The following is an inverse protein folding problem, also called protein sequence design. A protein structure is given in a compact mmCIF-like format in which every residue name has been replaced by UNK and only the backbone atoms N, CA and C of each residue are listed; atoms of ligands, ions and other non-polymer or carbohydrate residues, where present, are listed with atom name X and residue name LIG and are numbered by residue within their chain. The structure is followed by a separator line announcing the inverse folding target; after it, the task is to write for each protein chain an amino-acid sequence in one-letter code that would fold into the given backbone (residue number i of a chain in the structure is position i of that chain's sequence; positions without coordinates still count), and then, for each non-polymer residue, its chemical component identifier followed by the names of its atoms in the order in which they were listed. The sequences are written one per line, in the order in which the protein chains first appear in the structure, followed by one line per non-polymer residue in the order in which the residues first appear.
data_IF_614727805379
#
_entry.id   IF_614727805379
#
_cell.length_a   1.000
_cell.length_b   1.000
_cell.length_c   1.000
_cell.angle_alpha   90.00
_cell.angle_beta   90.00
_cell.angle_gamma   90.00
#
_symmetry.space_group_name_H-M   'P 1'
#
loop_
_entity.id
_entity.type
_entity.pdbx_description
1 polymer ?
#
# COMPACT_ATOMS: atom_id res chain seq x y z
N UNK A 1 12.24 18.76 7.79
CA UNK A 1 11.88 17.75 9.57
C UNK A 1 11.78 15.94 9.05
N UNK A 2 12.76 15.34 8.96
CA UNK A 2 12.63 14.48 8.46
C UNK A 2 12.11 12.80 9.39
N UNK A 3 10.76 12.78 9.31
CA UNK A 3 10.34 11.81 10.12
C UNK A 3 11.02 10.75 10.67
N UNK A 4 11.46 10.73 11.73
CA UNK A 4 12.39 9.12 12.11
C UNK A 4 11.43 7.89 12.35
N UNK A 5 11.99 6.98 11.62
CA UNK A 5 11.30 5.52 11.83
C UNK A 5 10.77 5.20 13.07
N UNK A 6 9.75 4.67 13.38
CA UNK A 6 8.91 4.25 14.33
C UNK A 6 10.16 2.82 15.13
N UNK A 7 10.39 2.74 16.42
CA UNK A 7 11.12 1.37 16.47
C UNK A 7 10.23 0.21 16.22
N UNK A 8 9.21 0.40 15.80
CA UNK A 8 8.62 -1.10 15.42
C UNK A 8 8.89 -1.13 13.69
N UNK A 9 9.21 -0.17 13.27
CA UNK A 9 9.22 0.21 11.50
C UNK A 9 10.73 -0.59 11.36
N UNK A 10 11.62 0.40 12.54
CA UNK A 10 13.27 -0.57 12.03
C UNK A 10 13.34 -2.10 12.58
N UNK A 11 12.65 -2.27 13.62
CA UNK A 11 12.31 -3.72 14.19
C UNK A 11 12.18 -4.53 13.22
N UNK A 12 10.85 -4.50 11.85
CA UNK A 12 10.23 -5.01 11.57
C UNK A 12 11.22 -4.82 10.10
N UNK A 13 12.11 -3.76 9.33
CA UNK A 13 13.01 -3.69 8.60
C UNK A 13 13.77 -4.69 8.97
N UNK A 14 14.68 -4.74 9.84
CA UNK A 14 15.69 -5.65 10.26
C UNK A 14 15.30 -7.30 10.61
N UNK A 15 14.01 -7.39 10.83
CA UNK A 15 13.63 -9.19 10.59
C UNK A 15 13.40 -8.92 9.16
N UNK A 16 12.71 -8.49 8.63
CA UNK A 16 12.60 -8.97 7.10
C UNK A 16 13.46 -8.39 5.85
N UNK A 17 15.12 -8.12 6.35
CA UNK A 17 15.88 -7.03 5.52
C UNK A 17 16.39 -8.37 4.88
N UNK A 18 16.60 -9.75 4.79
CA UNK A 18 16.41 -10.87 3.91
C UNK A 18 15.54 -11.49 3.38
N UNK A 19 14.38 -10.83 3.09
CA UNK A 19 12.97 -10.46 2.57
C UNK A 19 12.59 -9.57 1.40
N UNK A 20 12.99 -8.20 1.90
CA UNK A 20 13.53 -6.97 1.02
C UNK A 20 14.12 -7.38 0.08
N UNK A 21 14.88 -7.95 -0.25
CA UNK A 21 15.89 -7.91 -1.75
C UNK A 21 15.43 -7.40 -2.84
N UNK A 22 13.90 -7.17 -2.89
CA UNK A 22 13.06 -6.53 -3.92
C UNK A 22 12.01 -5.07 -3.36
N UNK A 23 11.86 -3.72 -4.48
CA UNK A 23 11.29 -3.35 -4.35
C UNK A 23 9.39 -3.68 -3.26
N UNK A 24 9.16 -2.60 -2.41
CA UNK A 24 8.16 -2.66 -1.96
C UNK A 24 7.12 -1.97 -2.41
N UNK A 25 5.90 -2.67 -3.15
CA UNK A 25 4.86 -2.19 -3.92
C UNK A 25 3.64 -2.00 -3.09
N UNK A 26 2.91 -0.80 -3.58
CA UNK A 26 1.76 -0.68 -3.34
C UNK A 26 0.52 -0.93 -4.18
N UNK A 27 -0.06 -1.72 -4.26
CA UNK A 27 -0.96 -2.76 -5.05
C UNK A 27 -1.71 -2.89 -4.60
N UNK A 28 -3.17 -2.86 -5.22
CA UNK A 28 -4.59 -3.20 -4.71
C UNK A 28 -4.54 -4.94 -5.37
N UNK A 29 -5.23 -6.19 -5.08
CA UNK A 29 -5.80 -7.12 -6.26
C UNK A 29 -7.17 -7.47 -5.57
N UNK A 30 -7.66 -8.00 -6.63
CA UNK A 30 -9.31 -8.79 -6.35
C UNK A 30 -8.77 -10.19 -4.62
N UNK A 31 -9.48 -9.69 -3.80
CA UNK A 31 -9.14 -10.79 -2.94
C UNK A 31 -8.11 -10.65 -2.13
N UNK A 32 -7.44 -9.28 -1.97
CA UNK A 32 -6.66 -9.12 -0.92
C UNK A 32 -7.01 -7.62 -0.37
N UNK A 33 -7.26 -7.76 1.41
CA UNK A 33 -7.60 -6.74 1.71
C UNK A 33 -6.17 -5.58 2.28
N UNK A 34 -4.92 -5.68 1.74
CA UNK A 34 -3.99 -5.14 2.40
C UNK A 34 -3.29 -5.22 1.48
N UNK A 35 -2.88 -3.79 1.03
CA UNK A 35 -2.22 -2.99 -0.73
C UNK A 35 -0.79 -3.08 -0.55
N UNK A 36 -0.20 -4.05 0.44
CA UNK A 36 1.07 -3.95 0.80
C UNK A 36 1.67 -5.14 0.24
N UNK A 37 3.14 -4.96 -0.74
CA UNK A 37 3.83 -6.40 -1.62
C UNK A 37 5.31 -6.58 -1.16
N UNK A 38 5.94 -7.05 -1.10
CA UNK A 38 7.29 -7.16 -1.49
C UNK A 38 7.52 -8.34 -2.87
N UNK A 39 8.81 -8.68 -3.22
CA UNK A 39 8.94 -9.50 -4.41
C UNK A 39 8.30 -11.10 -3.98
N UNK A 40 8.17 -11.54 -2.19
CA UNK A 40 7.66 -12.76 -2.12
C UNK A 40 6.06 -12.83 -2.15
N UNK A 41 5.36 -11.50 -2.01
CA UNK A 41 3.90 -11.50 -2.42
C UNK A 41 3.33 -10.61 -1.54
N UNK A 42 2.21 -10.26 -1.42
CA UNK A 42 1.11 -10.11 -0.18
C UNK A 42 1.58 -10.15 0.60
N UNK A 43 1.75 -8.51 1.65
CA UNK A 43 1.95 -9.09 2.71
C UNK A 43 0.97 -9.37 3.91
N UNK A 44 1.19 -9.83 5.44
CA UNK A 44 0.03 -9.98 5.98
C UNK A 44 -0.35 -8.51 6.42
N UNK A 45 -2.24 -8.33 6.94
CA UNK A 45 -2.73 -7.09 7.08
C UNK A 45 -2.15 -6.45 8.07
N UNK A 46 -1.47 -5.25 7.88
CA UNK A 46 -1.09 -4.65 8.79
C UNK A 46 0.52 -4.47 9.29
N UNK A 47 1.05 -5.17 7.87
CA UNK A 47 2.59 -5.26 7.52
C UNK A 47 3.12 -4.52 6.31
N UNK A 48 3.79 -3.70 6.60
CA UNK A 48 4.67 -3.57 7.60
C UNK A 48 4.15 -2.20 8.67
N UNK A 49 4.64 -2.38 9.93
CA UNK A 49 3.80 -1.59 10.94
C UNK A 49 3.86 0.21 10.62
N UNK A 50 2.78 0.58 10.66
CA UNK A 50 2.37 1.73 9.61
C UNK A 50 1.62 2.93 10.86
N UNK A 51 1.49 4.32 10.83
CA UNK A 51 0.47 4.97 11.77
C UNK A 51 -0.87 4.47 11.29
N UNK A 52 -1.73 4.22 12.46
CA UNK A 52 -3.41 4.01 12.34
C UNK A 52 -3.51 5.00 11.25
N UNK A 53 -3.55 6.01 11.29
CA UNK A 53 -3.82 6.87 9.86
C UNK A 53 -4.12 6.28 8.43
N UNK A 54 -2.27 6.31 8.40
CA UNK A 54 -2.26 5.28 7.22
C UNK A 54 -3.17 4.07 7.14
N UNK A 55 -2.90 3.28 8.07
CA UNK A 55 -3.33 1.95 8.06
C UNK A 55 -4.54 2.44 7.78
N UNK A 56 -5.56 3.11 8.01
CA UNK A 56 -6.84 3.40 7.69
C UNK A 56 -7.00 3.66 5.96
N UNK A 57 -6.36 4.31 5.82
CA UNK A 57 -6.66 5.06 4.54
C UNK A 57 -6.26 3.69 3.31
N UNK A 58 -5.03 3.01 3.97
CA UNK A 58 -5.00 2.38 2.94
C UNK A 58 -5.87 0.82 3.09
N UNK A 59 -6.35 0.60 3.89
CA UNK A 59 -7.78 -0.04 3.89
C UNK A 59 -9.03 0.59 3.57
N UNK A 60 -9.18 1.96 2.95
CA UNK A 60 -10.09 2.31 2.34
C UNK A 60 -9.54 2.64 0.74
N UNK A 61 -8.54 2.19 0.45
CA UNK A 61 -8.02 2.35 -0.80
C UNK A 61 -8.81 1.10 -1.36
N UNK A 62 -8.56 0.01 -0.87
CA UNK A 62 -8.75 -1.67 -0.94
C UNK A 62 -10.52 -1.06 -1.75
N UNK A 63 -11.15 -0.71 -0.11
CA UNK A 63 -12.22 -0.71 -0.39
C UNK A 63 -12.52 0.11 -1.43
N UNK A 64 -12.21 1.18 -2.13
CA UNK A 64 -12.57 1.94 -3.21
C UNK A 64 -12.23 1.39 -4.60
N UNK A 65 -10.98 0.43 -4.56
CA UNK A 65 -11.04 -0.57 -5.71
C UNK A 65 -12.02 -1.53 -5.68
N UNK A 66 -12.41 -2.22 -4.59
CA UNK A 66 -13.61 -3.77 -4.49
C UNK A 66 -15.15 -2.92 -5.32
N UNK A 67 -15.49 -1.44 -4.72
CA UNK A 67 -16.54 -1.20 -5.19
C UNK A 67 -16.49 -0.67 -6.45
N UNK A 68 -15.58 0.24 -6.74
CA UNK A 68 -14.93 0.99 -7.97
C UNK A 68 -14.93 0.06 -9.21
N UNK A 69 -14.37 -1.34 -9.16
CA UNK A 69 -14.03 -2.02 -10.09
C UNK A 69 -14.20 -3.51 -9.63
N UNK A 70 -15.44 -3.72 -9.01
CA UNK A 70 -15.84 -4.49 -8.38
C UNK A 70 -16.18 -5.97 -9.65
N UNK A 71 -16.25 -5.51 -10.69
CA UNK A 71 -16.27 -6.77 -12.06
C UNK A 71 -15.27 -6.41 -12.86
N UNK A 72 -13.98 -7.16 -12.69
CA UNK A 72 -13.06 -6.97 -13.48
C UNK A 72 -13.47 -6.70 -15.02
N UNK A 73 -13.96 -7.91 -15.48
CA UNK A 73 -14.89 -8.00 -16.98
C UNK A 73 -15.18 -6.46 -17.58
N UNK A 74 -15.96 -6.00 -16.69
CA UNK A 74 -16.71 -4.52 -16.48
C UNK A 74 -15.71 -3.25 -16.98
N UNK A 75 -14.70 -3.14 -15.87
CA UNK A 75 -13.70 -2.45 -15.74
C UNK A 75 -14.25 -1.29 -14.19
N UNK A 76 -13.29 0.00 -14.44
CA UNK A 76 -13.72 0.91 -13.43
C UNK A 76 -14.93 1.25 -13.17
N UNK A 77 -16.14 1.50 -12.65
CA UNK A 77 -17.15 2.04 -12.63
C UNK A 77 -17.55 3.50 -13.39
N UNK A 78 -16.69 4.17 -13.27
CA UNK A 78 -16.69 5.35 -13.98
C UNK A 78 -14.89 5.92 -14.16
N UNK A 79 -14.83 7.13 -15.26
CA UNK A 79 -13.84 7.48 -14.91
C UNK A 79 -13.13 8.25 -14.01
N UNK A 80 -14.44 8.93 -13.36
CA UNK A 80 -13.52 9.86 -12.10
C UNK A 80 -13.22 9.20 -10.61
N UNK A 81 -13.89 7.57 -10.54
CA UNK A 81 -13.44 6.96 -9.43
C UNK A 81 -12.35 6.02 -9.78
N UNK A 82 -12.13 5.69 -11.40
CA UNK A 82 -10.49 5.84 -11.37
C UNK A 82 -9.82 7.00 -11.38
N UNK A 83 -10.26 8.13 -11.72
CA UNK A 83 -9.14 9.31 -11.52
C UNK A 83 -8.73 9.61 -9.41
N UNK A 84 -10.17 9.37 -9.17
CA UNK A 84 -9.87 9.51 -7.66
C UNK A 84 -9.12 8.04 -6.88
N UNK A 85 -9.01 6.74 -7.31
CA UNK A 85 -8.47 6.06 -6.86
C UNK A 85 -6.97 5.90 -7.50
N UNK A 86 -6.50 6.33 -8.43
CA UNK A 86 -5.10 6.32 -8.98
C UNK A 86 -4.39 8.00 -7.92
N UNK A 87 -5.15 8.77 -7.52
CA UNK A 87 -4.82 10.08 -7.16
C UNK A 87 -4.15 9.79 -5.62
N UNK A 88 -5.46 8.60 -5.06
CA UNK A 88 -5.23 8.37 -3.52
C UNK A 88 -3.55 7.75 -3.30
N UNK A 89 -3.75 5.87 -4.56
CA UNK A 89 -2.48 5.48 -4.35
C UNK A 89 -1.46 6.50 -4.46
N UNK A 90 -1.71 7.78 -5.43
CA UNK A 90 -0.12 8.23 -5.30
C UNK A 90 0.13 9.21 -4.21
N UNK A 91 -1.02 9.56 -3.55
CA UNK A 91 -0.63 10.06 -2.08
C UNK A 91 -0.30 9.27 -0.95
N UNK A 92 -0.84 7.69 -0.94
CA UNK A 92 -0.63 6.71 -0.04
C UNK A 92 0.97 6.04 -0.66
N UNK A 93 1.43 6.34 -1.79
CA UNK A 93 2.68 6.21 -1.91
C UNK A 93 3.53 6.25 -1.38
N UNK A 94 3.69 8.36 -1.27
CA UNK A 94 4.39 9.20 -0.55
C UNK A 94 4.57 8.91 0.53
N UNK A 95 3.36 8.67 1.39
CA UNK A 95 2.91 8.48 2.85
C UNK A 95 3.77 7.18 3.50
N UNK A 96 3.92 5.90 3.03
CA UNK A 96 4.12 4.77 3.39
C UNK A 96 5.66 5.03 2.89
N UNK A 97 6.00 5.79 1.28
CA UNK A 97 7.60 5.88 1.34
C UNK A 97 7.93 6.83 2.63
N UNK A 98 7.45 7.63 3.14
CA UNK A 98 8.19 8.36 4.12
C UNK A 98 8.08 7.53 5.55
N UNK A 99 7.67 6.77 5.99
CA UNK A 99 6.91 6.27 7.07
C UNK A 99 8.30 4.95 7.38
N UNK A 100 8.22 4.43 6.18
CA UNK A 100 9.21 3.34 5.87
C UNK A 100 10.57 3.83 5.48
N UNK A 101 10.75 5.03 5.12
CA UNK A 101 12.21 5.54 4.61
C UNK A 101 12.17 4.61 3.61
N UNK A 102 11.77 3.87 2.26
CA UNK A 102 11.68 3.63 1.43
C UNK A 102 11.36 3.97 -0.14
N UNK A 103 11.85 3.31 -1.10
CA UNK A 103 11.32 3.77 -2.44
C UNK A 103 10.39 2.46 -2.47
N UNK A 104 9.06 3.20 -2.22
CA UNK A 104 7.69 2.40 -2.68
C UNK A 104 7.37 2.50 -3.55
N UNK A 105 7.04 1.46 -4.60
CA UNK A 105 6.68 1.49 -6.21
C UNK A 105 4.47 1.67 -6.09
N UNK A 106 4.29 2.38 -6.64
CA UNK A 106 2.83 2.30 -7.04
C UNK A 106 2.45 1.72 -8.33
N UNK A 107 1.12 0.70 -8.03
CA UNK A 107 1.26 0.29 -9.20
C UNK A 107 -0.90 0.07 -9.01
N UNK A 108 -0.84 0.86 -9.90
CA UNK A 108 -2.67 0.79 -10.45
C UNK A 108 -2.95 0.84 -11.52
#
# INVERSE_FOLDING_TARGET
MGTRRTPEVEAWLAEHAGELVGPVRLMVDHGVDWPVWTDAGALPAGEPPVSPGLHAELVAWCELFARGNARPEEGWAGADVRRAFVRQGRGLQRRLSAELDLDVQLRV
#
